data_IF_384057187975
#
_entry.id   IF_384057187975
#
_cell.length_a   1.000
_cell.length_b   1.000
_cell.length_c   1.000
_cell.angle_alpha   90.00
_cell.angle_beta   90.00
_cell.angle_gamma   90.00
#
_symmetry.space_group_name_H-M   'P 1'
#
loop_
_entity.id
_entity.type
_entity.pdbx_description
1 polymer ?
#
# COMPACT_ATOMS: atom_id res chain seq x y z
N UNK A 1 28.81 31.85 -45.62
CA UNK A 1 28.09 30.57 -45.20
C UNK A 1 28.23 29.99 -43.81
N UNK A 2 27.34 29.99 -43.09
CA UNK A 2 28.02 29.75 -41.63
C UNK A 2 27.50 28.41 -41.15
N UNK A 3 28.40 27.55 -40.79
CA UNK A 3 28.49 26.26 -40.51
C UNK A 3 28.04 26.14 -38.95
N UNK A 4 28.63 24.72 -38.45
CA UNK A 4 27.73 23.86 -37.13
C UNK A 4 26.25 23.03 -36.92
N UNK A 5 26.09 22.27 -36.70
CA UNK A 5 24.96 21.21 -36.79
C UNK A 5 25.43 19.84 -36.18
N UNK A 6 26.61 18.96 -35.83
CA UNK A 6 26.95 17.60 -35.65
C UNK A 6 25.81 17.48 -34.24
N UNK A 7 24.95 16.46 -34.83
CA UNK A 7 23.70 15.81 -34.31
C UNK A 7 24.34 14.99 -33.40
N UNK A 8 24.78 15.30 -32.30
CA UNK A 8 25.40 14.27 -30.81
C UNK A 8 24.30 13.93 -30.51
N UNK A 9 24.02 12.60 -30.91
CA UNK A 9 22.86 11.32 -30.39
C UNK A 9 23.21 11.27 -28.32
N UNK A 10 22.78 11.91 -27.37
CA UNK A 10 22.85 11.64 -26.19
C UNK A 10 22.86 10.52 -25.58
N UNK A 11 23.41 9.32 -25.89
CA UNK A 11 23.17 7.98 -25.27
C UNK A 11 23.20 8.25 -23.73
N UNK A 12 21.90 8.08 -22.87
CA UNK A 12 21.39 7.75 -21.81
C UNK A 12 22.54 6.60 -21.57
N UNK A 13 23.31 6.86 -20.33
CA UNK A 13 24.01 5.61 -19.70
C UNK A 13 22.51 5.49 -18.80
N UNK A 14 21.97 4.44 -18.92
CA UNK A 14 20.86 3.98 -17.43
C UNK A 14 22.22 2.93 -16.75
N UNK A 15 23.08 3.67 -15.60
CA UNK A 15 23.16 2.94 -15.19
C UNK A 15 22.61 2.53 -13.73
N UNK A 16 22.23 1.05 -13.89
CA UNK A 16 21.82 1.18 -12.53
C UNK A 16 22.58 -0.02 -12.11
N UNK A 17 23.55 1.18 -11.29
CA UNK A 17 24.00 0.91 -9.97
C UNK A 17 23.26 0.31 -8.97
N UNK A 18 23.40 -1.04 -8.50
CA UNK A 18 22.50 -1.68 -7.53
C UNK A 18 22.84 -1.15 -6.09
N UNK A 19 21.65 -0.20 -5.83
CA UNK A 19 21.01 0.13 -4.65
C UNK A 19 21.48 -1.20 -3.62
N UNK A 20 22.03 -1.62 -2.73
CA UNK A 20 22.60 -2.27 -1.89
C UNK A 20 21.80 -1.79 -0.91
N UNK A 21 20.34 -1.84 -0.86
CA UNK A 21 20.38 -1.72 0.21
C UNK A 21 20.23 -2.26 1.79
N UNK A 22 21.52 -2.21 2.35
CA UNK A 22 21.91 -2.81 3.59
C UNK A 22 20.90 -1.46 4.59
N UNK A 23 19.73 -1.87 4.56
CA UNK A 23 18.40 -1.50 5.31
C UNK A 23 18.78 -2.55 6.79
N UNK A 24 20.00 -2.46 7.45
CA UNK A 24 19.93 -3.21 8.86
C UNK A 24 18.86 -2.81 9.59
N UNK A 25 18.06 -3.20 10.02
CA UNK A 25 16.67 -1.96 10.29
C UNK A 25 17.03 -1.93 11.50
N UNK A 26 17.18 -1.29 12.73
CA UNK A 26 16.84 -0.81 13.94
C UNK A 26 15.31 -0.51 13.70
N UNK A 27 14.59 -1.66 13.75
CA UNK A 27 13.09 -1.61 13.56
C UNK A 27 12.37 -0.77 14.90
N UNK A 28 11.62 0.18 14.77
CA UNK A 28 10.95 0.81 15.44
C UNK A 28 9.74 -0.22 15.79
N UNK A 29 10.18 -0.83 17.67
CA UNK A 29 8.80 -1.44 17.63
C UNK A 29 7.08 -0.89 17.39
N UNK A 30 6.83 0.01 17.29
CA UNK A 30 5.94 0.83 16.79
C UNK A 30 5.14 0.40 15.48
N UNK A 31 6.24 0.21 14.81
CA UNK A 31 5.75 -0.21 13.40
C UNK A 31 4.83 -1.58 13.66
N UNK A 32 5.45 -2.06 14.44
CA UNK A 32 4.86 -3.75 14.30
C UNK A 32 3.59 -3.83 14.84
N UNK A 33 3.16 -2.88 15.90
CA UNK A 33 1.62 -2.86 16.18
C UNK A 33 0.92 -2.27 15.14
N UNK A 34 1.32 -1.50 14.38
CA UNK A 34 0.69 -0.78 13.28
C UNK A 34 0.20 -1.29 12.30
N UNK A 35 1.44 -2.19 11.77
CA UNK A 35 1.41 -3.27 10.80
C UNK A 35 0.16 -4.54 10.93
N UNK A 36 0.45 -5.01 12.02
CA UNK A 36 -0.59 -6.09 12.64
C UNK A 36 -2.14 -5.59 12.49
N UNK A 37 -2.29 -4.60 12.75
CA UNK A 37 -3.51 -3.71 12.78
C UNK A 37 -4.48 -3.88 11.78
N UNK A 38 -3.69 -3.31 10.31
CA UNK A 38 -3.79 -3.20 9.27
C UNK A 38 -3.82 -4.61 8.71
N UNK A 39 -3.15 -5.46 8.96
CA UNK A 39 -3.20 -7.14 8.80
C UNK A 39 -4.67 -7.73 9.10
N UNK A 40 -5.07 -7.42 10.42
CA UNK A 40 -6.18 -7.86 10.47
C UNK A 40 -7.69 -7.17 10.19
N UNK A 41 -7.28 -5.74 9.99
CA UNK A 41 -8.07 -5.05 9.35
C UNK A 41 -8.49 -5.95 7.53
N UNK A 42 -7.60 -6.18 7.35
CA UNK A 42 -7.65 -6.50 5.54
C UNK A 42 -8.24 -7.97 5.45
N UNK A 43 -7.42 -8.77 6.86
CA UNK A 43 -8.63 -10.15 6.67
C UNK A 43 -10.06 -10.16 7.35
N UNK A 44 -10.43 -8.91 8.23
CA UNK A 44 -11.96 -9.01 8.06
C UNK A 44 -12.38 -8.97 6.69
N UNK A 45 -11.82 -8.05 6.04
CA UNK A 45 -12.42 -7.18 4.47
C UNK A 45 -11.98 -8.12 3.01
N UNK A 46 -11.64 -8.86 3.59
CA UNK A 46 -11.17 -10.53 2.62
C UNK A 46 -11.74 -11.25 2.30
N UNK A 47 -12.44 -11.38 1.37
CA UNK A 47 -13.48 -12.58 0.94
C UNK A 47 -13.20 -13.88 0.87
N UNK A 48 -12.21 -14.17 0.56
CA UNK A 48 -11.31 -15.12 0.84
C UNK A 48 -10.78 -15.91 1.98
N UNK A 49 -10.74 -15.10 3.26
CA UNK A 49 -10.75 -15.21 4.66
C UNK A 49 -11.56 -16.19 5.01
N UNK A 50 -11.62 -17.30 5.38
CA UNK A 50 -12.63 -18.33 6.23
C UNK A 50 -13.33 -17.31 7.63
N UNK A 51 -14.34 -17.59 7.79
CA UNK A 51 -15.20 -17.25 8.52
C UNK A 51 -14.57 -17.05 9.88
N UNK A 52 -14.09 -18.33 10.74
CA UNK A 52 -13.40 -18.13 11.81
C UNK A 52 -12.11 -17.26 12.07
N UNK A 53 -11.59 -17.32 10.77
CA UNK A 53 -10.53 -16.37 10.75
C UNK A 53 -10.97 -14.86 10.72
N UNK A 54 -11.91 -14.62 9.91
CA UNK A 54 -12.76 -13.35 9.88
C UNK A 54 -12.97 -12.98 11.49
N UNK A 55 -13.28 -13.86 12.29
CA UNK A 55 -14.06 -13.54 13.56
C UNK A 55 -12.79 -13.43 14.52
N UNK A 56 -11.64 -14.46 14.97
CA UNK A 56 -10.68 -14.16 15.08
C UNK A 56 -9.87 -13.31 14.74
N UNK A 57 -9.40 -12.24 13.56
CA UNK A 57 -9.06 -11.01 13.17
C UNK A 57 -9.86 -10.15 14.10
N UNK A 58 -11.00 -10.51 13.94
CA UNK A 58 -12.12 -8.96 14.96
C UNK A 58 -12.26 -9.11 16.55
N UNK A 59 -11.90 -10.20 16.82
CA UNK A 59 -11.42 -10.53 18.15
C UNK A 59 -9.81 -9.91 19.02
N UNK A 60 -8.87 -9.88 17.82
CA UNK A 60 -7.68 -9.44 18.61
C UNK A 60 -7.64 -7.66 18.37
N UNK A 61 -8.24 -7.24 17.07
CA UNK A 61 -8.85 -6.09 17.06
C UNK A 61 -9.25 -5.20 18.19
N UNK A 62 -10.17 -5.66 18.21
CA UNK A 62 -10.68 -5.68 19.88
C UNK A 62 -9.69 -5.39 21.35
N UNK A 63 -9.10 -6.61 21.28
CA UNK A 63 -8.33 -6.85 22.35
C UNK A 63 -6.78 -5.93 22.20
N UNK A 64 -7.07 -5.10 20.84
CA UNK A 64 -5.85 -4.09 21.15
C UNK A 64 -6.57 -2.50 21.14
N UNK A 65 -7.91 -2.72 21.51
CA UNK A 65 -8.56 -1.36 21.58
C UNK A 65 -9.11 -0.69 20.56
N UNK A 66 -8.88 -1.57 19.36
CA UNK A 66 -9.24 -0.91 17.92
C UNK A 66 -9.95 -1.30 17.26
N UNK A 67 -11.09 -0.55 17.11
CA UNK A 67 -12.39 -0.59 16.67
C UNK A 67 -12.22 -0.92 15.01
N UNK A 68 -13.19 -2.08 14.69
CA UNK A 68 -13.14 -1.88 13.40
C UNK A 68 -13.75 -1.06 12.77
N UNK A 69 -13.20 -0.07 11.53
CA UNK A 69 -13.79 0.86 10.73
C UNK A 69 -14.12 0.19 10.02
N UNK A 70 -15.49 -0.41 9.83
CA UNK A 70 -16.34 -1.31 8.80
C UNK A 70 -16.56 -0.04 7.64
N UNK A 71 -15.88 -0.32 6.57
CA UNK A 71 -15.89 0.98 5.36
C UNK A 71 -17.80 0.56 4.95
N UNK A 72 -18.60 2.37 5.08
CA UNK A 72 -19.46 1.91 4.74
C UNK A 72 -20.35 1.84 4.20
N UNK A 73 -21.65 1.43 3.98
CA UNK A 73 -21.77 0.28 3.34
C UNK A 73 -22.11 0.91 1.65
N UNK A 74 -22.53 2.65 1.68
CA UNK A 74 -22.39 3.21 0.25
C UNK A 74 -20.63 3.06 -0.27
N UNK A 75 -19.47 3.00 0.81
CA UNK A 75 -18.28 2.82 0.26
C UNK A 75 -17.62 1.49 -0.65
N UNK A 76 -18.84 0.25 -0.08
CA UNK A 76 -18.83 -1.38 -0.56
C UNK A 76 -19.74 -1.04 -1.96
N UNK A 77 -20.58 -0.49 -1.88
CA UNK A 77 -21.71 -0.29 -3.17
C UNK A 77 -20.39 0.72 -4.29
N UNK A 78 -20.08 1.52 -3.74
CA UNK A 78 -19.11 2.32 -4.35
C UNK A 78 -17.97 1.69 -5.47
N UNK A 79 -17.52 0.83 -5.07
CA UNK A 79 -16.61 -0.18 -5.00
C UNK A 79 -17.10 -1.28 -6.02
N UNK A 80 -18.14 -1.70 -5.83
CA UNK A 80 -18.97 -2.66 -6.58
C UNK A 80 -19.28 -2.03 -7.66
N UNK A 81 -20.03 -1.28 -7.90
CA UNK A 81 -19.57 -0.39 -9.24
C UNK A 81 -19.20 0.22 -10.38
N UNK A 82 -17.50 0.15 -9.82
CA UNK A 82 -16.74 0.59 -10.10
C UNK A 82 -16.64 1.82 -10.07
N UNK A 83 -17.20 2.94 -9.58
CA UNK A 83 -17.03 4.33 -9.33
C UNK A 83 -16.39 4.47 -8.65
N UNK A 84 -14.61 3.94 -9.03
CA UNK A 84 -13.22 4.80 -8.57
C UNK A 84 -13.08 6.41 -8.48
N UNK A 85 -13.81 6.80 -7.69
CA UNK A 85 -12.95 8.37 -7.80
C UNK A 85 -11.90 8.73 -7.65
N UNK A 86 -11.12 8.88 -8.84
CA UNK A 86 -9.85 9.11 -9.22
C UNK A 86 -9.63 10.92 -8.31
N UNK A 87 -9.07 10.87 -7.17
CA UNK A 87 -8.60 12.13 -6.50
C UNK A 87 -7.30 11.80 -6.28
N UNK A 88 -6.81 12.17 -7.45
CA UNK A 88 -5.30 12.44 -7.56
C UNK A 88 -5.14 14.13 -7.46
N UNK A 89 -5.46 15.16 -6.46
CA UNK A 89 -4.85 16.24 -6.64
C UNK A 89 -3.61 16.29 -6.00
N UNK A 90 -2.79 16.68 -7.33
CA UNK A 90 -1.40 16.75 -6.91
C UNK A 90 -0.77 17.45 -8.67
#
# INVERSE_FOLDING_TARGET
MLGFGSSKTRAHPHGHAAHAHSHASDFPKQSHRKNRIRGLKAAINNPRTTDDGRAGAQAELNHMGVRPTKPSLQTRIRHFLGMGGKSHRR
#
